data_IF_185304971305
#
_entry.id   IF_185304971305
#
_cell.length_a   1.000
_cell.length_b   1.000
_cell.length_c   1.000
_cell.angle_alpha   90.00
_cell.angle_beta   90.00
_cell.angle_gamma   90.00
#
_symmetry.space_group_name_H-M   'P 1'
#
loop_
_entity.id
_entity.type
_entity.pdbx_description
1 polymer ?
#
# COMPACT_ATOMS: atom_id res chain seq x y z
N UNK A 1 12.39 -7.92 -15.66
CA UNK A 1 12.91 -6.90 -15.05
C UNK A 1 13.75 -7.37 -13.76
N UNK A 2 15.35 -6.43 -13.21
CA UNK A 2 16.01 -7.04 -12.83
C UNK A 2 15.72 -7.49 -10.90
N UNK A 3 15.93 -8.48 -10.30
CA UNK A 3 15.37 -8.39 -9.02
C UNK A 3 16.34 -8.00 -8.04
N UNK A 4 15.67 -7.00 -7.69
CA UNK A 4 16.69 -6.12 -6.50
C UNK A 4 16.33 -6.96 -5.13
N UNK A 5 17.30 -7.65 -4.39
CA UNK A 5 17.97 -7.95 -3.25
C UNK A 5 18.85 -7.04 -2.45
N UNK A 6 18.02 -6.66 -1.78
CA UNK A 6 18.73 -5.44 -0.60
C UNK A 6 19.43 -6.45 0.47
N UNK A 7 20.93 -6.43 0.30
CA UNK A 7 21.99 -7.74 1.24
C UNK A 7 22.10 -6.34 2.26
N UNK A 8 20.96 -5.80 3.09
CA UNK A 8 21.28 -5.42 4.52
C UNK A 8 21.70 -6.26 5.11
N UNK A 9 22.80 -6.52 6.35
CA UNK A 9 23.24 -7.41 6.82
C UNK A 9 22.46 -7.86 7.74
N UNK A 10 21.23 -8.53 8.11
CA UNK A 10 20.38 -9.14 8.80
C UNK A 10 20.59 -10.81 8.20
N UNK A 11 21.51 -11.65 8.43
CA UNK A 11 21.18 -12.91 8.95
C UNK A 11 22.16 -13.51 9.20
N UNK A 12 21.64 -13.74 10.95
CA UNK A 12 22.55 -14.33 11.81
C UNK A 12 23.53 -13.93 12.01
N UNK A 13 23.51 -13.13 13.42
CA UNK A 13 24.18 -13.13 14.69
C UNK A 13 24.93 -11.74 14.70
N UNK A 14 25.15 -11.06 13.33
CA UNK A 14 25.60 -9.27 13.92
C UNK A 14 24.86 -8.78 12.82
N UNK A 15 23.68 -8.27 13.18
CA UNK A 15 23.32 -6.80 12.77
C UNK A 15 24.00 -6.38 14.27
N UNK A 16 25.06 -5.85 13.47
CA UNK A 16 25.90 -5.15 14.47
C UNK A 16 25.25 -3.72 14.97
N UNK A 17 25.52 -2.84 15.96
CA UNK A 17 24.66 -1.53 16.33
C UNK A 17 24.99 -0.38 15.43
N UNK A 18 25.55 -0.47 14.34
CA UNK A 18 25.77 0.31 13.11
C UNK A 18 24.92 0.18 11.94
N UNK A 19 23.80 -0.79 11.93
CA UNK A 19 23.00 -0.41 10.44
C UNK A 19 21.86 -1.13 11.42
N UNK A 20 20.66 -0.61 11.47
CA UNK A 20 19.38 -0.67 11.51
C UNK A 20 18.29 -0.54 10.41
N UNK A 21 17.74 -1.81 10.00
CA UNK A 21 16.64 -1.42 9.78
C UNK A 21 15.39 -0.67 9.86
N UNK A 22 15.19 1.03 9.11
CA UNK A 22 14.20 1.46 8.90
C UNK A 22 13.43 2.45 7.69
N UNK A 23 12.41 2.59 8.14
CA UNK A 23 12.33 3.48 6.79
C UNK A 23 12.99 4.40 6.12
N UNK A 24 13.80 5.33 6.26
CA UNK A 24 14.46 5.82 5.83
C UNK A 24 15.69 5.38 5.31
N UNK A 25 16.04 4.08 5.55
CA UNK A 25 17.44 3.09 4.92
C UNK A 25 16.69 2.39 3.86
N UNK A 26 15.09 2.16 3.55
CA UNK A 26 14.58 1.67 2.25
C UNK A 26 14.10 3.14 1.40
N UNK A 27 14.25 4.17 2.10
CA UNK A 27 13.83 5.28 0.68
C UNK A 27 15.40 5.51 0.02
N UNK A 28 16.24 5.13 0.91
CA UNK A 28 18.04 5.59 0.46
C UNK A 28 17.96 4.70 -0.29
N UNK A 29 17.63 3.45 -0.07
CA UNK A 29 17.88 2.06 -1.26
C UNK A 29 17.18 2.16 -2.34
N UNK A 30 16.08 2.70 -2.24
CA UNK A 30 14.96 3.22 -3.53
C UNK A 30 15.36 4.09 -4.57
N UNK A 31 16.67 5.10 -3.56
CA UNK A 31 16.91 6.11 -4.29
C UNK A 31 18.31 5.37 -4.79
N UNK A 32 18.73 4.70 -4.46
CA UNK A 32 20.00 3.76 -5.30
C UNK A 32 19.98 3.47 -6.15
N UNK A 33 18.76 2.63 -6.23
CA UNK A 33 18.27 2.02 -7.10
C UNK A 33 18.16 2.82 -8.15
N UNK A 34 17.61 3.57 -8.31
CA UNK A 34 17.01 4.91 -9.19
C UNK A 34 18.43 5.23 -9.78
N UNK A 35 19.73 4.78 -9.11
CA UNK A 35 20.97 5.58 -10.06
C UNK A 35 21.51 4.64 -10.71
N UNK A 36 21.25 3.52 -10.21
CA UNK A 36 21.88 2.30 -10.98
C UNK A 36 22.00 1.95 -12.85
N UNK A 37 22.76 2.11 -13.46
CA UNK A 37 22.68 2.11 -14.59
C UNK A 37 21.84 0.40 -15.54
N UNK A 38 21.93 -0.12 -14.57
CA UNK A 38 21.20 -1.36 -15.10
C UNK A 38 19.65 -1.31 -14.69
N UNK A 39 19.14 -0.21 -14.00
CA UNK A 39 18.00 0.03 -13.73
C UNK A 39 17.45 1.23 -14.44
N UNK A 40 18.26 2.24 -14.50
CA UNK A 40 17.81 3.01 -15.85
C UNK A 40 16.44 3.05 -15.94
N UNK A 41 16.75 1.94 -17.44
CA UNK A 41 15.78 1.74 -18.77
C UNK A 41 14.71 1.06 -17.90
N UNK A 42 14.32 0.31 -16.77
CA UNK A 42 13.24 0.13 -16.28
C UNK A 42 12.71 1.43 -15.23
N UNK A 43 13.35 2.00 -14.82
CA UNK A 43 12.80 3.18 -13.63
C UNK A 43 12.88 4.34 -14.15
N UNK A 44 13.55 4.88 -15.52
CA UNK A 44 13.35 6.49 -16.14
C UNK A 44 13.04 6.48 -17.60
N UNK A 45 12.28 7.94 -17.33
CA UNK A 45 12.28 8.11 -18.80
C UNK A 45 13.16 9.67 -19.34
N UNK A 46 14.35 9.32 -20.02
CA UNK A 46 15.20 9.97 -19.93
C UNK A 46 15.49 10.70 -18.58
N UNK A 47 15.48 11.82 -17.91
CA UNK A 47 16.22 12.29 -16.56
C UNK A 47 15.17 12.03 -15.72
N UNK A 48 14.33 11.83 -16.28
CA UNK A 48 12.91 11.69 -15.21
C UNK A 48 12.46 10.19 -14.77
N UNK A 49 12.30 9.98 -13.36
CA UNK A 49 11.75 8.51 -12.55
C UNK A 49 10.52 8.47 -12.99
N UNK A 50 9.99 7.28 -13.52
CA UNK A 50 8.61 6.82 -14.35
C UNK A 50 7.62 7.42 -13.35
N UNK A 51 6.66 7.98 -13.44
CA UNK A 51 5.64 8.63 -12.83
C UNK A 51 5.01 7.35 -11.91
N UNK A 52 4.61 6.43 -12.40
CA UNK A 52 3.78 5.37 -11.48
C UNK A 52 4.82 4.32 -10.74
N UNK A 53 4.70 4.14 -9.08
CA UNK A 53 5.76 3.19 -8.79
C UNK A 53 5.06 2.25 -8.08
N UNK A 54 4.79 0.80 -7.90
CA UNK A 54 4.45 -0.13 -7.36
C UNK A 54 5.54 -0.85 -6.94
N UNK A 55 5.45 -0.96 -5.26
CA UNK A 55 6.57 -1.81 -4.05
C UNK A 55 5.93 -2.39 -3.37
N UNK A 56 6.29 -4.06 -3.85
CA UNK A 56 6.04 -5.21 -2.87
C UNK A 56 6.77 -4.91 -1.49
N UNK A 57 6.56 -5.34 -0.42
CA UNK A 57 6.87 -4.94 1.04
C UNK A 57 6.85 -6.70 2.22
N UNK A 58 7.58 -6.40 2.61
CA UNK A 58 7.59 -8.09 3.64
C UNK A 58 6.91 -7.96 4.64
N UNK A 59 6.07 -6.73 4.81
CA UNK A 59 5.80 -6.41 6.00
C UNK A 59 6.09 -6.10 7.23
N UNK A 60 7.72 -5.88 7.32
CA UNK A 60 8.39 -5.53 8.17
C UNK A 60 7.88 -4.36 9.18
N UNK A 61 7.96 -4.30 10.10
CA UNK A 61 7.78 -2.89 11.41
C UNK A 61 8.21 -1.94 10.70
N UNK A 62 9.09 -1.50 9.86
CA UNK A 62 9.59 -0.26 9.15
C UNK A 62 9.53 -0.44 7.70
N UNK A 63 8.61 -1.38 7.06
CA UNK A 63 8.53 -1.15 5.73
C UNK A 63 6.71 -1.01 5.69
N UNK A 64 5.85 -1.87 6.89
CA UNK A 64 4.55 -1.95 6.83
C UNK A 64 3.66 -0.77 5.96
N UNK A 65 3.10 -1.17 5.41
CA UNK A 65 2.22 -0.32 4.61
C UNK A 65 1.48 0.73 5.62
N UNK A 66 0.51 0.24 6.82
CA UNK A 66 0.38 1.00 8.01
C UNK A 66 1.14 1.96 9.08
N UNK A 67 2.50 1.97 8.51
CA UNK A 67 2.89 2.43 9.59
C UNK A 67 3.20 4.27 8.74
N UNK A 68 3.20 5.20 10.15
CA UNK A 68 3.62 6.28 9.90
C UNK A 68 4.50 6.59 9.43
N UNK A 69 5.72 6.34 9.95
CA UNK A 69 7.06 6.71 9.52
C UNK A 69 7.10 6.27 7.88
N UNK A 70 6.65 4.71 7.51
CA UNK A 70 7.01 4.63 5.90
C UNK A 70 5.81 5.35 5.20
N UNK A 71 4.93 5.97 5.71
CA UNK A 71 3.79 7.01 5.20
C UNK A 71 5.01 7.94 5.15
N UNK A 72 5.63 8.95 6.02
CA UNK A 72 6.28 9.92 6.18
C UNK A 72 7.12 10.28 4.94
N UNK A 73 8.36 8.85 4.96
CA UNK A 73 9.45 8.56 4.03
C UNK A 73 8.54 8.72 2.33
N UNK A 74 7.43 8.01 2.00
CA UNK A 74 7.19 7.84 0.90
C UNK A 74 6.42 8.64 0.48
N UNK A 75 5.97 9.98 1.46
CA UNK A 75 5.36 10.93 0.72
C UNK A 75 6.12 11.69 0.40
N UNK A 76 7.11 11.97 1.48
CA UNK A 76 8.58 12.94 0.76
C UNK A 76 8.96 12.36 -0.73
N UNK A 77 9.37 10.92 -0.92
CA UNK A 77 10.01 10.72 -1.97
C UNK A 77 8.71 11.32 -3.05
N UNK A 78 7.55 10.61 -2.46
CA UNK A 78 6.62 11.31 -3.78
C UNK A 78 6.73 12.40 -4.43
N UNK A 79 6.62 13.31 -3.52
CA UNK A 79 6.84 15.10 -3.67
C UNK A 79 8.07 15.21 -4.15
N UNK A 80 9.34 14.50 -3.86
CA UNK A 80 10.30 14.65 -4.74
C UNK A 80 10.95 14.58 -5.75
N UNK A 81 10.17 13.31 -6.18
CA UNK A 81 10.52 12.52 -7.68
C UNK A 81 9.38 12.63 -8.45
N UNK A 82 8.56 13.62 -8.10
CA UNK A 82 6.93 14.21 -8.77
C UNK A 82 6.61 13.10 -9.39
N UNK A 83 6.47 11.96 -8.85
CA UNK A 83 5.07 10.91 -8.96
C UNK A 83 4.09 11.37 -9.40
N UNK A 84 3.21 10.70 -10.08
CA UNK A 84 1.48 10.52 -10.04
C UNK A 84 0.82 9.83 -9.36
N UNK A 85 1.30 8.66 -8.78
CA UNK A 85 1.24 7.19 -7.59
C UNK A 85 2.10 6.58 -7.23
N UNK A 86 2.32 6.15 -6.33
CA UNK A 86 3.08 5.41 -5.14
C UNK A 86 1.88 4.58 -4.65
N UNK A 87 2.37 2.97 -5.10
CA UNK A 87 1.25 1.89 -4.44
C UNK A 87 2.52 1.35 -3.53
N UNK A 88 2.42 0.80 -2.64
CA UNK A 88 3.23 0.12 -1.19
C UNK A 88 2.53 -0.74 -0.76
N UNK A 89 2.70 -2.52 -0.82
CA UNK A 89 1.69 -3.22 -0.98
C UNK A 89 2.60 -4.52 -0.36
N UNK A 90 2.05 -5.25 0.96
CA UNK A 90 2.29 -6.43 1.41
C UNK A 90 1.12 -7.74 1.54
N UNK A 91 1.75 -8.99 1.11
CA UNK A 91 0.76 -9.92 1.85
C UNK A 91 0.26 -10.15 2.60
N UNK A 92 -0.64 -10.57 2.87
CA UNK A 92 -1.38 -10.87 4.05
C UNK A 92 -1.07 -11.84 4.67
N UNK A 93 -1.25 -12.01 6.30
CA UNK A 93 -0.64 -13.05 7.17
C UNK A 93 -1.05 -14.36 6.46
N UNK A 94 -0.27 -15.10 6.82
CA UNK A 94 -0.40 -16.53 6.67
C UNK A 94 -0.48 -16.49 5.21
N UNK A 95 0.40 -16.23 4.24
CA UNK A 95 -0.04 -16.31 2.80
C UNK A 95 1.48 -16.14 2.48
N UNK A 96 2.38 -16.65 3.72
CA UNK A 96 3.63 -16.58 2.97
C UNK A 96 4.48 -17.28 2.01
N UNK A 97 3.99 -18.63 2.37
CA UNK A 97 4.04 -19.25 0.85
C UNK A 97 4.21 -18.81 -0.65
N UNK A 98 2.96 -17.61 -0.50
CA UNK A 98 2.89 -16.74 -1.66
C UNK A 98 3.20 -15.44 -1.69
N UNK A 99 4.05 -14.84 -0.58
CA UNK A 99 4.73 -13.86 -0.88
C UNK A 99 5.94 -13.98 -1.76
N UNK A 100 5.65 -12.97 -2.80
CA UNK A 100 6.70 -13.04 -3.54
C UNK A 100 8.13 -12.55 -3.22
N UNK A 101 7.93 -11.57 -2.31
CA UNK A 101 9.31 -11.62 -1.94
C UNK A 101 10.02 -12.13 -1.24
N UNK A 102 9.39 -13.15 -0.16
CA UNK A 102 10.18 -14.10 0.59
C UNK A 102 10.34 -15.40 -0.22
N UNK A 103 9.44 -15.63 -1.30
CA UNK A 103 10.19 -16.52 -2.07
C UNK A 103 11.41 -15.98 -2.94
N UNK A 104 11.26 -14.93 -3.48
CA UNK A 104 12.47 -14.28 -4.19
C UNK A 104 13.86 -14.19 -3.38
N UNK A 105 14.01 -13.81 -2.19
CA UNK A 105 14.73 -13.44 -1.32
C UNK A 105 15.59 -15.37 -0.66
N UNK A 106 14.44 -16.18 -0.81
CA UNK A 106 14.57 -17.75 -0.36
C UNK A 106 16.18 -18.05 -1.03
N UNK A 107 16.57 -17.61 -2.27
CA UNK A 107 17.74 -17.94 -2.73
C UNK A 107 19.20 -17.39 -1.80
N UNK A 108 18.91 -16.50 -1.85
CA UNK A 108 19.89 -15.93 -1.27
C UNK A 108 20.28 -15.85 -0.08
N UNK A 109 19.17 -16.50 1.05
CA UNK A 109 19.30 -17.31 2.21
C UNK A 109 19.79 -18.10 2.33
N UNK A 110 19.54 -19.11 1.23
CA UNK A 110 20.14 -20.55 1.08
C UNK A 110 21.47 -20.49 0.75
N UNK A 111 22.21 -19.14 -0.10
CA UNK A 111 23.61 -18.78 -0.26
C UNK A 111 24.19 -18.79 1.22
N UNK A 112 23.71 -17.66 1.87
CA UNK A 112 24.08 -17.22 3.29
C UNK A 112 24.59 -18.13 4.19
N UNK A 113 23.60 -18.97 4.07
CA UNK A 113 23.94 -20.12 5.30
C UNK A 113 24.81 -21.06 5.38
N UNK A 114 26.15 -21.29 3.86
CA UNK A 114 27.02 -22.03 4.43
C UNK A 114 28.34 -20.76 4.26
N UNK A 115 28.24 -19.39 4.27
CA UNK A 115 29.08 -18.64 4.26
C UNK A 115 29.83 -18.02 5.82
N UNK A 116 30.79 -18.03 5.87
CA UNK A 116 31.51 -17.81 7.37
C UNK A 116 31.76 -16.31 6.53
N UNK A 117 31.73 -15.15 7.29
CA UNK A 117 32.67 -13.56 6.44
C UNK A 117 33.61 -13.37 7.47
N UNK A 118 34.54 -12.94 6.98
CA UNK A 118 35.65 -12.32 8.03
C UNK A 118 35.58 -11.29 8.92
N UNK A 119 35.49 -11.15 9.82
CA UNK A 119 34.90 -10.15 11.07
C UNK A 119 36.07 -9.23 11.15
N UNK A 120 37.07 -9.56 10.98
CA UNK A 120 38.72 -8.76 11.29
C UNK A 120 39.45 -8.59 10.24
N UNK A 121 38.86 -7.97 9.02
CA UNK A 121 39.70 -8.47 7.68
C UNK A 121 40.42 -7.45 7.48
N UNK A 122 40.60 -6.23 8.24
CA UNK A 122 41.58 -5.26 9.30
C UNK A 122 42.11 -4.99 10.13
N UNK A 123 42.14 -6.58 10.61
CA UNK A 123 42.72 -6.84 12.26
C UNK A 123 41.38 -6.67 13.16
N UNK A 124 41.86 -7.44 14.61
CA UNK A 124 40.52 -7.64 15.70
C UNK A 124 40.83 -5.99 16.34
N UNK A 125 38.94 -5.67 16.23
CA UNK A 125 38.12 -4.35 17.04
C UNK A 125 37.68 -5.33 18.17
N UNK A 126 37.96 -6.51 18.56
CA UNK A 126 37.09 -6.67 19.80
C UNK A 126 38.59 -7.40 21.24
N UNK A 127 38.20 -7.41 22.22
CA UNK A 127 39.04 -8.00 23.30
C UNK A 127 38.61 -9.11 23.78
N UNK A 128 39.50 -9.83 24.51
CA UNK A 128 38.99 -10.72 24.74
C UNK A 128 38.11 -11.65 25.34
N UNK A 129 36.98 -10.55 25.71
CA UNK A 129 35.81 -10.53 26.17
C UNK A 129 34.73 -10.51 24.88
N UNK A 130 35.10 -10.45 23.27
CA UNK A 130 34.37 -10.11 22.36
C UNK A 130 33.26 -8.82 22.44
N UNK A 131 34.39 -7.97 23.20
CA UNK A 131 33.67 -6.09 23.39
C UNK A 131 34.50 -5.99 22.51
N UNK A 132 33.42 -4.55 21.46
CA UNK A 132 33.63 -3.50 20.88
C UNK A 132 34.91 -2.53 21.21
N UNK A 133 36.45 -2.77 21.32
CA UNK A 133 37.79 -1.71 21.70
C UNK A 133 37.92 -0.58 20.55
N UNK A 134 37.56 -0.85 19.11
CA UNK A 134 38.19 -0.06 18.01
C UNK A 134 36.24 0.06 17.50
N UNK A 135 35.33 0.89 17.74
CA UNK A 135 33.91 0.87 16.63
C UNK A 135 34.55 1.77 15.53
N UNK A 136 35.76 2.34 15.27
CA UNK A 136 36.33 2.75 13.57
C UNK A 136 36.61 1.68 12.64
N UNK A 137 37.55 0.88 13.53
CA UNK A 137 37.89 -0.54 12.95
C UNK A 137 36.77 -1.91 12.65
N UNK A 138 35.75 -1.29 13.57
CA UNK A 138 34.71 -2.48 13.60
C UNK A 138 33.81 -1.77 12.36
N UNK A 139 33.37 -0.95 12.39
CA UNK A 139 32.59 -0.34 10.95
C UNK A 139 33.53 -0.64 10.06
N UNK A 140 34.68 -0.23 9.73
CA UNK A 140 35.38 -0.70 8.23
C UNK A 140 35.40 -2.52 8.33
N UNK A 141 35.38 -3.52 9.12
CA UNK A 141 35.41 -4.57 9.06
C UNK A 141 33.94 -5.22 8.53
N UNK A 142 33.10 -4.28 9.41
CA UNK A 142 31.61 -4.59 8.85
C UNK A 142 31.49 -4.47 7.20
N UNK A 143 31.93 -3.01 7.06
CA UNK A 143 32.14 -2.49 5.40
C UNK A 143 32.40 -3.73 4.38
N UNK A 144 33.74 -4.11 4.87
CA UNK A 144 34.65 -5.16 3.84
C UNK A 144 33.34 -6.52 4.07
N UNK A 145 33.05 -7.22 5.23
CA UNK A 145 31.96 -8.17 5.20
C UNK A 145 30.69 -7.89 4.62
N UNK A 146 30.56 -6.91 4.40
CA UNK A 146 28.79 -6.60 3.46
C UNK A 146 29.18 -6.37 1.88
N UNK A 147 30.63 -5.86 1.64
CA UNK A 147 30.94 -5.91 0.40
C UNK A 147 31.16 -7.94 -0.41
N UNK A 148 31.81 -8.24 0.61
CA UNK A 148 31.89 -9.49 0.21
C UNK A 148 30.25 -10.44 0.38
N UNK A 149 29.52 -10.10 0.62
CA UNK A 149 28.11 -10.92 1.16
C UNK A 149 27.45 -10.29 -0.42
N UNK A 150 27.41 -8.96 -0.94
CA UNK A 150 27.37 -8.56 -1.87
C UNK A 150 27.78 -8.44 -3.26
N UNK A 151 28.81 -9.29 -3.24
CA UNK A 151 29.31 -9.71 -3.88
C UNK A 151 29.28 -11.64 -4.37
N UNK A 152 29.05 -12.50 -3.07
CA UNK A 152 28.56 -13.78 -2.99
C UNK A 152 26.50 -13.13 -3.97
N UNK A 153 26.19 -12.14 -3.60
CA UNK A 153 24.94 -12.36 -4.17
C UNK A 153 24.56 -11.99 -5.15
N UNK A 154 25.74 -11.16 -6.07
CA UNK A 154 25.55 -10.71 -7.46
C UNK A 154 26.19 -12.62 -8.12
N UNK A 155 26.02 -13.11 -7.56
CA UNK A 155 26.28 -14.47 -8.37
C UNK A 155 25.10 -14.93 -8.65
N UNK A 156 23.95 -14.65 -7.92
CA UNK A 156 22.51 -15.24 -7.86
C UNK A 156 22.19 -14.54 -9.50
N UNK A 157 20.93 -15.46 -9.45
CA UNK A 157 19.80 -15.23 -10.43
C UNK A 157 18.57 -15.36 -9.86
N UNK A 158 17.70 -14.98 -10.22
CA UNK A 158 16.51 -14.65 -9.40
C UNK A 158 15.19 -14.24 -10.73
N UNK A 159 14.06 -15.42 -11.05
CA UNK A 159 13.51 -15.25 -12.11
C UNK A 159 14.17 -15.25 -14.08
N UNK A 160 15.09 -15.58 -13.91
CA UNK A 160 15.99 -15.07 -15.00
C UNK A 160 16.38 -13.80 -15.21
N UNK A 161 16.83 -13.52 -14.11
CA UNK A 161 17.50 -12.04 -13.81
C UNK A 161 18.98 -12.15 -12.88
N UNK A 162 19.38 -11.34 -13.66
CA UNK A 162 20.69 -11.68 -12.21
C UNK A 162 20.62 -10.60 -11.53
N UNK A 163 21.05 -10.56 -10.22
CA UNK A 163 21.06 -10.30 -9.30
C UNK A 163 21.75 -9.15 -8.92
N UNK A 164 21.66 -7.83 -8.36
CA UNK A 164 22.58 -6.86 -8.13
C UNK A 164 22.44 -6.28 -6.68
N UNK A 165 23.20 -6.51 -5.72
CA UNK A 165 23.28 -6.41 -4.81
C UNK A 165 24.91 -5.11 -4.78
N UNK A 166 24.71 -4.06 -3.64
CA UNK A 166 25.44 -3.75 -3.25
C UNK A 166 25.22 -3.74 -1.70
N UNK A 167 26.52 -3.38 -0.88
CA UNK A 167 26.62 -2.63 0.37
C UNK A 167 26.48 -0.97 0.47
N UNK A 168 25.55 -0.89 1.19
CA UNK A 168 25.33 0.35 1.58
C UNK A 168 25.47 0.98 3.40
N UNK A 169 26.17 1.93 3.37
CA UNK A 169 26.14 2.30 4.54
C UNK A 169 25.12 3.56 5.28
N UNK A 170 25.55 3.42 6.74
CA UNK A 170 24.22 4.15 7.37
C UNK A 170 23.40 5.38 6.97
N UNK A 171 22.59 5.56 6.84
CA UNK A 171 21.62 6.59 6.01
C UNK A 171 21.46 7.38 7.48
N UNK A 172 22.14 8.63 7.77
CA UNK A 172 21.83 9.43 9.23
C UNK A 172 20.24 10.50 8.99
N UNK A 173 19.28 10.25 7.95
CA UNK A 173 18.49 11.60 8.22
C UNK A 173 17.60 11.23 8.61
N UNK A 174 16.67 11.96 9.74
CA UNK A 174 16.00 11.62 10.59
C UNK A 174 14.93 13.11 9.75
N UNK A 175 14.18 12.44 9.14
CA UNK A 175 13.12 13.06 8.55
C UNK A 175 11.68 13.28 9.41
N UNK A 176 11.31 14.94 9.45
CA UNK A 176 10.53 15.01 10.66
C UNK A 176 8.97 14.51 10.02
N UNK A 177 8.18 14.60 10.60
CA UNK A 177 6.35 13.92 10.53
C UNK A 177 6.02 15.76 10.57
N UNK A 178 6.08 16.03 9.52
CA UNK A 178 5.41 16.80 8.94
C UNK A 178 4.18 17.38 7.84
N UNK A 179 3.56 15.92 7.43
CA UNK A 179 2.60 15.44 6.99
C UNK A 179 1.19 16.28 7.32
N UNK A 180 0.99 17.49 6.71
CA UNK A 180 -0.50 17.90 7.46
C UNK A 180 -1.40 16.81 6.84
N UNK A 181 -2.83 16.28 8.23
CA UNK A 181 -3.43 15.70 7.54
C UNK A 181 -4.63 16.29 6.48
N UNK A 182 -4.38 18.10 6.19
CA UNK A 182 -5.41 18.03 4.90
C UNK A 182 -4.66 17.62 4.25
N UNK A 183 -3.37 17.10 3.85
CA UNK A 183 -2.55 16.85 2.49
C UNK A 183 -2.48 15.10 2.46
N UNK A 184 -2.59 14.51 4.12
CA UNK A 184 -3.25 13.05 3.95
C UNK A 184 -4.69 12.79 3.66
N UNK A 185 -5.21 13.41 3.87
CA UNK A 185 -6.97 13.18 3.58
C UNK A 185 -6.73 13.23 1.70
N UNK A 186 -6.18 14.34 1.03
CA UNK A 186 -6.25 14.69 -0.21
C UNK A 186 -5.50 13.52 -0.63
N UNK A 187 -4.15 13.11 0.04
CA UNK A 187 -3.06 12.24 -1.26
C UNK A 187 -3.58 10.39 -1.23
N UNK A 188 -3.62 10.76 0.18
CA UNK A 188 -2.96 8.87 0.71
C UNK A 188 -4.40 8.50 0.78
N UNK A 189 -4.73 7.14 0.43
CA UNK A 189 -5.72 6.00 0.90
C UNK A 189 -4.70 5.00 1.70
N UNK A 190 -4.61 4.61 2.52
CA UNK A 190 -4.05 3.71 3.55
C UNK A 190 -5.22 2.72 4.18
N UNK A 191 -4.75 1.31 4.14
CA UNK A 191 -5.69 0.34 4.66
C UNK A 191 -4.30 -0.79 4.90
N UNK A 192 -4.88 -1.65 6.09
CA UNK A 192 -4.19 -2.49 6.43
C UNK A 192 -2.78 -3.36 5.55
N UNK A 193 -2.92 -3.64 4.46
CA UNK A 193 -1.88 -4.12 3.53
C UNK A 193 -1.88 -3.56 1.97
N UNK A 194 -2.02 -2.51 2.27
CA UNK A 194 -1.69 -1.14 0.74
C UNK A 194 -1.73 0.24 1.50
N UNK A 195 -1.00 0.53 0.81
CA UNK A 195 -0.59 2.41 1.04
C UNK A 195 -0.65 2.75 -0.08
N UNK A 196 -1.42 3.93 -0.69
CA UNK A 196 -1.74 4.48 -1.66
C UNK A 196 -1.25 5.98 -1.74
N UNK A 197 -0.35 6.81 -2.42
CA UNK A 197 -0.04 7.94 -2.55
C UNK A 197 -0.23 8.41 -3.82
N UNK A 198 -1.21 9.24 -4.36
CA UNK A 198 -1.68 9.90 -5.54
C UNK A 198 -1.98 11.06 -5.50
N UNK A 199 -1.80 12.24 -6.46
CA UNK A 199 -1.78 13.24 -6.70
C UNK A 199 -3.23 13.70 -6.83
N UNK A 200 -3.52 14.82 -6.19
CA UNK A 200 -4.72 15.46 -6.69
C UNK A 200 -4.81 16.59 -7.57
N UNK A 201 -6.16 17.01 -7.84
CA UNK A 201 -6.70 17.53 -9.06
C UNK A 201 -5.98 18.61 -8.94
N UNK A 202 -5.71 19.43 -7.92
CA UNK A 202 -5.57 20.66 -7.50
C UNK A 202 -4.45 21.39 -7.70
N UNK A 203 -4.14 22.28 -8.76
CA UNK A 203 -2.91 23.09 -9.53
C UNK A 203 -2.23 23.32 -8.78
N UNK A 204 -2.83 23.88 -7.64
CA UNK A 204 -1.98 24.89 -6.35
C UNK A 204 -1.36 23.68 -5.49
N UNK A 205 -1.72 22.06 -5.42
CA UNK A 205 -0.92 21.46 -4.67
C UNK A 205 0.05 20.45 -5.28
N UNK A 206 -0.41 19.73 -6.14
CA UNK A 206 0.61 18.90 -7.48
C UNK A 206 0.56 20.15 -8.63
N UNK A 207 1.65 19.30 -9.13
CA UNK A 207 1.59 19.64 -10.46
C UNK A 207 0.86 18.79 -11.36
N UNK A 208 0.58 19.16 -13.07
CA UNK A 208 0.16 18.10 -13.82
C UNK A 208 0.46 16.86 -13.52
N UNK A 209 -0.36 16.02 -14.02
CA UNK A 209 -0.42 14.19 -14.36
C UNK A 209 0.75 14.28 -15.28
N UNK A 210 2.29 13.27 -14.87
CA UNK A 210 2.53 13.20 -16.05
C UNK A 210 2.19 12.06 -16.96
N UNK A 211 0.72 11.62 -16.81
CA UNK A 211 0.48 10.05 -17.29
C UNK A 211 -0.98 10.51 -17.56
N UNK A 212 -1.66 9.94 -17.94
CA UNK A 212 -3.31 9.70 -18.04
C UNK A 212 -4.47 9.33 -16.91
N UNK A 213 -3.19 8.64 -16.13
CA UNK A 213 -3.87 8.27 -15.05
C UNK A 213 -4.86 8.65 -14.64
N UNK A 214 -5.25 9.84 -14.23
CA UNK A 214 -6.78 10.28 -14.01
C UNK A 214 -7.90 10.43 -14.41
N UNK A 215 -7.45 10.12 -15.81
CA UNK A 215 -8.32 9.71 -17.05
C UNK A 215 -9.28 7.94 -16.51
N UNK A 216 -8.84 7.12 -16.64
CA UNK A 216 -9.08 5.72 -16.02
C UNK A 216 -9.37 5.81 -14.41
N UNK A 217 -8.50 6.47 -13.90
CA UNK A 217 -9.25 6.56 -12.60
C UNK A 217 -9.35 7.93 -11.67
N UNK A 218 -10.97 8.20 -12.09
CA UNK A 218 -11.28 9.55 -11.58
C UNK A 218 -11.51 9.59 -10.10
N UNK A 219 -11.37 8.48 -9.14
CA UNK A 219 -11.52 8.61 -8.05
C UNK A 219 -9.96 8.56 -7.14
N UNK A 220 -8.97 8.22 -8.45
CA UNK A 220 -7.59 8.51 -8.01
C UNK A 220 -6.82 7.03 -7.70
N UNK A 221 -7.84 6.75 -6.64
CA UNK A 221 -7.36 5.56 -5.81
C UNK A 221 -7.60 4.11 -6.68
N UNK A 222 -6.74 3.14 -6.31
CA UNK A 222 -6.93 1.81 -6.86
C UNK A 222 -8.64 1.31 -5.86
N UNK A 223 -9.63 0.96 -6.85
CA UNK A 223 -10.83 0.24 -6.50
C UNK A 223 -10.12 -1.02 -5.50
N UNK A 224 -10.96 -1.27 -4.22
CA UNK A 224 -10.42 -2.68 -3.42
C UNK A 224 -10.80 -3.85 -4.60
N UNK A 225 -10.39 -5.07 -4.15
CA UNK A 225 -10.74 -5.89 -4.79
C UNK A 225 -12.54 -6.14 -3.92
N UNK A 226 -12.96 -6.64 -5.03
CA UNK A 226 -14.32 -7.03 -4.91
C UNK A 226 -15.12 -8.52 -5.37
N UNK A 227 -15.42 -9.08 -4.27
CA UNK A 227 -15.81 -10.64 -4.39
C UNK A 227 -17.19 -10.74 -5.18
N UNK A 228 -17.29 -11.54 -6.43
CA UNK A 228 -17.85 -11.37 -7.23
C UNK A 228 -18.62 -12.95 -7.51
N UNK A 229 -19.97 -13.08 -8.12
CA UNK A 229 -20.62 -14.62 -8.33
C UNK A 229 -21.27 -14.08 -9.16
N UNK A 230 -20.98 -15.26 -10.14
CA UNK A 230 -21.79 -15.39 -11.78
C UNK A 230 -23.10 -16.07 -11.28
N UNK A 231 -24.50 -15.42 -11.75
CA UNK A 231 -25.91 -15.72 -11.47
C UNK A 231 -26.66 -15.58 -12.55
N UNK A 232 -27.61 -16.00 -12.60
CA UNK A 232 -28.66 -16.17 -13.62
C UNK A 232 -29.17 -14.74 -13.86
N UNK A 233 -28.43 -13.84 -13.49
CA UNK A 233 -29.35 -12.38 -13.80
C UNK A 233 -27.57 -11.53 -14.06
N UNK A 234 -26.60 -12.57 -14.07
CA UNK A 234 -25.37 -11.58 -14.64
C UNK A 234 -24.07 -11.77 -12.88
N UNK A 235 -23.37 -10.23 -12.65
CA UNK A 235 -22.98 -10.42 -11.79
C UNK A 235 -23.32 -10.03 -10.54
N UNK A 236 -22.83 -10.56 -9.50
CA UNK A 236 -23.41 -9.90 -8.22
C UNK A 236 -22.09 -9.80 -7.42
N UNK A 237 -22.11 -8.77 -6.76
CA UNK A 237 -21.07 -9.02 -5.19
C UNK A 237 -21.13 -10.05 -4.01
N UNK A 238 -20.85 -10.80 -3.47
CA UNK A 238 -21.10 -11.20 -2.69
C UNK A 238 -19.88 -11.80 -1.72
N UNK A 239 -20.14 -12.00 -0.77
CA UNK A 239 -19.05 -12.38 0.25
C UNK A 239 -18.20 -13.33 -0.11
N UNK A 240 -18.98 -14.67 -0.67
CA UNK A 240 -18.76 -16.07 -1.03
C UNK A 240 -17.91 -16.05 -1.99
N UNK A 241 -18.32 -15.01 -3.41
CA UNK A 241 -17.91 -14.78 -4.46
C UNK A 241 -15.98 -14.57 -4.84
N UNK A 242 -15.32 -14.94 -5.90
CA UNK A 242 -14.24 -14.93 -6.16
C UNK A 242 -13.90 -13.61 -6.23
N UNK A 243 -12.77 -13.00 -5.90
CA UNK A 243 -12.01 -11.29 -6.35
C UNK A 243 -12.77 -11.54 -7.81
N UNK A 244 -12.57 -10.29 -8.81
CA UNK A 244 -12.55 -10.02 -10.00
C UNK A 244 -11.42 -9.40 -9.95
N UNK A 245 -11.35 -9.72 -11.46
CA UNK A 245 -10.11 -8.79 -11.95
C UNK A 245 -9.88 -7.54 -11.72
N UNK A 246 -9.12 -5.96 -11.62
CA UNK A 246 -9.00 -5.12 -11.66
C UNK A 246 -10.22 -4.11 -12.11
N UNK A 247 -10.29 -4.49 -13.45
CA UNK A 247 -11.42 -3.88 -14.82
C UNK A 247 -12.39 -4.50 -14.25
N UNK A 248 -12.55 -5.40 -13.39
CA UNK A 248 -14.35 -5.53 -12.88
C UNK A 248 -14.20 -5.21 -11.56
N UNK A 249 -13.29 -4.83 -10.67
CA UNK A 249 -13.62 -3.95 -9.94
C UNK A 249 -13.73 -2.25 -10.12
N UNK A 250 -12.86 -1.68 -10.50
CA UNK A 250 -12.90 -0.79 -11.10
C UNK A 250 -14.47 -0.04 -12.04
N UNK A 251 -14.75 -1.36 -12.59
CA UNK A 251 -16.27 -1.31 -13.34
C UNK A 251 -17.32 -1.38 -11.85
N UNK A 252 -16.89 -2.40 -11.14
CA UNK A 252 -18.04 -2.22 -10.12
C UNK A 252 -17.94 -1.51 -8.88
N UNK A 253 -16.75 -0.50 -8.93
CA UNK A 253 -16.33 0.13 -7.79
C UNK A 253 -17.27 1.93 -8.32
N UNK A 254 -17.81 2.13 -9.45
CA UNK A 254 -18.74 3.06 -10.08
C UNK A 254 -20.22 3.01 -9.78
N UNK A 255 -20.52 1.26 -9.19
CA UNK A 255 -21.95 1.41 -9.26
C UNK A 255 -21.86 0.63 -7.37
N UNK A 256 -20.89 0.40 -6.88
CA UNK A 256 -20.73 -0.14 -5.52
C UNK A 256 -19.66 0.11 -5.00
N UNK A 257 -20.06 1.15 -3.91
CA UNK A 257 -18.84 1.85 -3.33
C UNK A 257 -18.70 1.37 -2.23
N UNK A 258 -17.27 0.87 -2.19
CA UNK A 258 -16.44 0.28 -0.85
C UNK A 258 -15.10 0.89 -0.03
N UNK A 259 -15.48 1.07 0.42
CA UNK A 259 -14.61 1.70 2.00
C UNK A 259 -13.08 2.04 1.95
N UNK A 260 -12.57 0.67 1.62
CA UNK A 260 -11.55 0.28 2.14
C UNK A 260 -10.75 -1.05 0.58
N UNK A 261 -9.32 -0.75 0.95
CA UNK A 261 -8.65 -2.29 -0.04
C UNK A 261 -9.25 -3.09 0.77
N UNK A 262 -8.91 -3.38 1.84
CA UNK A 262 -8.34 -4.81 2.26
C UNK A 262 -10.38 -5.05 3.07
N UNK A 263 -11.52 -4.08 2.75
CA UNK A 263 -12.90 -4.52 3.11
C UNK A 263 -13.16 -5.75 3.84
N UNK A 264 -12.46 -6.86 2.57
CA UNK A 264 -13.00 -7.75 2.58
C UNK A 264 -11.80 -9.21 3.47
N UNK A 265 -11.34 -8.59 4.06
CA UNK A 265 -10.31 -9.32 4.65
C UNK A 265 -10.61 -10.00 6.27
N UNK A 266 -10.30 -11.01 6.41
CA UNK A 266 -11.12 -11.51 7.76
C UNK A 266 -10.47 -10.88 8.84
N UNK A 267 -8.99 -10.63 9.19
CA UNK A 267 -8.67 -9.63 10.18
C UNK A 267 -8.95 -8.18 10.48
N UNK A 268 -9.72 -7.94 9.53
CA UNK A 268 -10.30 -6.15 9.49
C UNK A 268 -12.24 -6.97 10.10
N UNK A 269 -12.63 -7.92 9.82
CA UNK A 269 -13.91 -8.11 9.56
C UNK A 269 -14.63 -9.39 11.13
N UNK A 270 -13.25 -9.83 11.86
CA UNK A 270 -13.49 -10.20 12.98
C UNK A 270 -13.65 -9.49 14.14
N UNK A 271 -14.94 -9.72 15.09
CA UNK A 271 -15.84 -8.97 15.82
C UNK A 271 -14.96 -9.21 17.43
N UNK A 272 -14.38 -8.23 18.02
CA UNK A 272 -14.32 -8.74 19.37
C UNK A 272 -15.19 -8.08 20.23
N UNK A 273 -14.55 -8.35 21.42
CA UNK A 273 -15.46 -8.60 22.96
C UNK A 273 -16.63 -7.82 23.00
N UNK A 274 -16.61 -7.11 21.75
CA UNK A 274 -17.73 -6.09 22.14
C UNK A 274 -18.52 -5.97 20.87
N UNK A 275 -18.42 -7.21 19.76
CA UNK A 275 -18.82 -7.01 18.81
C UNK A 275 -18.57 -6.20 17.76
N UNK A 276 -17.97 -5.56 18.18
CA UNK A 276 -17.40 -4.35 16.83
C UNK A 276 -15.97 -4.68 16.45
N UNK A 277 -16.08 -4.71 14.62
CA UNK A 277 -14.94 -4.98 13.81
C UNK A 277 -14.06 -3.90 13.92
N UNK A 278 -12.54 -4.59 13.69
CA UNK A 278 -11.63 -3.25 13.40
C UNK A 278 -11.96 -2.29 12.22
N UNK A 279 -13.13 -3.04 10.60
CA UNK A 279 -13.19 -2.36 9.60
C UNK A 279 -14.13 -0.56 10.48
N UNK A 280 -15.25 -1.44 11.62
CA UNK A 280 -16.11 -0.64 11.63
C UNK A 280 -15.12 0.84 12.59
N UNK A 281 -14.36 0.57 13.31
CA UNK A 281 -14.02 1.00 14.48
C UNK A 281 -12.89 2.03 13.97
N UNK A 282 -12.45 1.65 12.82
CA UNK A 282 -11.32 2.42 12.07
C UNK A 282 -12.12 3.43 11.09
N UNK A 283 -13.16 3.20 10.25
CA UNK A 283 -14.24 3.77 9.15
C UNK A 283 -13.96 5.55 10.14
N UNK A 284 -13.92 6.35 9.11
CA UNK A 284 -14.56 8.03 9.43
C UNK A 284 -16.22 7.36 8.95
N UNK A 285 -16.99 8.00 10.02
CA UNK A 285 -18.20 7.83 9.74
C UNK A 285 -18.74 9.29 9.32
N UNK A 286 -17.72 10.42 8.64
CA UNK A 286 -18.21 11.46 8.01
C UNK A 286 -18.17 11.12 6.24
N UNK A 287 -17.07 10.47 5.87
CA UNK A 287 -16.38 10.58 4.45
C UNK A 287 -17.08 8.82 4.22
N UNK A 288 -17.06 7.61 5.38
CA UNK A 288 -16.84 6.61 4.51
C UNK A 288 -14.71 6.27 4.45
N UNK A 289 -14.00 6.87 4.31
CA UNK A 289 -13.11 6.64 4.53
C UNK A 289 -11.79 5.93 5.73
N UNK A 290 -11.47 5.02 5.30
CA UNK A 290 -10.84 3.70 6.74
C UNK A 290 -9.64 4.50 6.72
N UNK A 291 -8.86 4.43 8.22
CA UNK A 291 -7.55 4.52 8.56
C UNK A 291 -7.06 3.52 9.34
N UNK A 292 -5.91 3.13 9.21
CA UNK A 292 -4.62 2.12 9.72
C UNK A 292 -5.11 2.06 10.89
N UNK A 293 -5.05 3.10 11.96
CA UNK A 293 -5.39 3.43 13.54
C UNK A 293 -6.55 4.07 13.72
N UNK A 294 -6.80 4.11 15.14
CA UNK A 294 -8.15 4.93 15.40
C UNK A 294 -7.58 6.29 16.04
N UNK A 295 -6.26 6.61 16.21
CA UNK A 295 -5.75 8.09 16.14
C UNK A 295 -5.43 8.47 14.41
N UNK A 296 -5.35 7.96 13.54
CA UNK A 296 -5.67 8.68 12.25
C UNK A 296 -6.71 8.63 12.21
N UNK A 297 -7.40 7.89 12.14
CA UNK A 297 -8.99 8.67 11.98
C UNK A 297 -9.60 9.91 12.75
N UNK A 298 -9.54 9.73 14.02
CA UNK A 298 -9.47 10.90 14.76
C UNK A 298 -8.75 12.16 14.16
N UNK A 299 -7.76 11.83 14.05
CA UNK A 299 -6.59 12.82 13.66
C UNK A 299 -7.74 13.68 11.95
N UNK A 300 -8.15 12.72 11.19
CA UNK A 300 -8.49 13.17 9.90
C UNK A 300 -10.25 13.53 10.45
N UNK A 301 -11.07 13.05 10.92
CA UNK A 301 -12.33 13.95 11.50
C UNK A 301 -12.63 15.42 11.97
N UNK A 302 -10.94 15.68 12.52
CA UNK A 302 -11.17 17.30 12.41
C UNK A 302 -10.48 17.87 11.24
N UNK A 303 -10.12 17.79 9.87
CA UNK A 303 -10.32 17.89 8.71
C UNK A 303 -11.17 17.68 8.00
N UNK A 304 -11.73 16.44 8.27
CA UNK A 304 -12.86 15.87 7.21
C UNK A 304 -14.52 16.71 7.07
N UNK A 305 -14.85 17.39 6.34
CA UNK A 305 -16.20 17.73 6.34
C UNK A 305 -17.01 17.17 5.56
N UNK A 306 -18.65 17.33 5.72
CA UNK A 306 -19.13 16.37 5.31
C UNK A 306 -19.32 16.46 3.85
N UNK A 307 -18.85 14.97 3.06
CA UNK A 307 -19.19 15.27 1.59
C UNK A 307 -20.61 14.87 1.50
N UNK A 308 -21.72 15.94 1.48
CA UNK A 308 -23.07 15.73 1.84
C UNK A 308 -23.05 14.95 -0.30
N UNK A 309 -23.90 13.98 0.14
CA UNK A 309 -24.07 13.03 -1.39
C UNK A 309 -25.17 13.66 -1.82
N UNK A 310 -24.68 15.03 -2.61
CA UNK A 310 -25.71 15.33 -3.74
C UNK A 310 -25.35 14.81 -4.71
N UNK A 311 -26.98 13.72 -5.06
CA UNK A 311 -26.84 12.44 -6.57
C UNK A 311 -27.20 13.53 -6.91
N UNK A 312 -26.45 14.64 -7.59
CA UNK A 312 -26.71 14.87 -9.67
C UNK A 312 -27.25 14.29 -9.91
N UNK A 313 -28.52 13.51 -10.12
CA UNK A 313 -28.60 13.54 -11.56
C UNK A 313 -29.39 14.89 -12.10
N UNK A 314 -28.52 15.02 -12.94
CA UNK A 314 -29.28 16.22 -14.38
C UNK A 314 -30.03 15.79 -14.44
N UNK A 315 -31.45 15.72 -13.58
CA UNK A 315 -32.83 16.06 -14.41
C UNK A 315 -32.68 17.09 -15.70
N UNK A 316 -32.10 16.31 -16.87
CA UNK A 316 -32.53 16.85 -18.07
C UNK A 316 -34.35 17.87 -18.01
N UNK A 317 -33.93 19.28 -18.04
CA UNK A 317 -35.63 20.14 -18.24
C UNK A 317 -35.59 20.27 -19.34
N UNK A 318 -36.29 19.72 -19.38
CA UNK A 318 -37.62 20.00 -20.63
C UNK A 318 -38.47 21.24 -20.63
N UNK A 319 -37.70 21.87 -21.36
CA UNK A 319 -38.97 23.16 -20.95
C UNK A 319 -40.32 22.79 -21.20
N UNK A 320 -41.37 22.88 -20.48
CA UNK A 320 -42.92 23.03 -20.77
C UNK A 320 -42.90 24.44 -21.68
N UNK A 321 -43.38 23.66 -22.90
CA UNK A 321 -44.46 24.74 -23.73
C UNK A 321 -46.12 24.42 -23.32
N UNK A 322 -46.77 25.38 -23.22
CA UNK A 322 -48.17 25.05 -22.44
C UNK A 322 -48.56 24.64 -23.80
N UNK A 323 -49.80 23.97 -23.74
CA UNK A 323 -51.53 23.54 -24.37
C UNK A 323 -52.25 23.19 -23.47
N UNK A 324 -53.12 23.62 -23.38
CA UNK A 324 -54.73 23.43 -22.83
C UNK A 324 -55.31 22.20 -22.81
N UNK A 325 -56.25 21.45 -22.08
CA UNK A 325 -56.69 20.57 -22.26
C UNK A 325 -57.28 20.05 -21.30
N UNK A 326 -58.72 20.56 -20.88
CA UNK A 326 -59.91 20.01 -19.78
C UNK A 326 -60.21 18.30 -19.95
N UNK A 327 -60.27 17.66 -18.23
CA UNK A 327 -60.54 16.55 -18.37
C UNK A 327 -60.00 15.56 -16.79
N UNK A 328 -62.00 15.68 -16.79
CA UNK A 328 -62.29 15.76 -15.33
C UNK A 328 -62.66 14.16 -14.62
N UNK A 329 -63.00 13.62 -13.35
CA UNK A 329 -63.04 12.95 -12.65
C UNK A 329 -62.12 11.79 -12.32
N UNK A 330 -62.46 11.71 -10.74
CA UNK A 330 -62.86 10.30 -9.67
C UNK A 330 -62.03 10.40 -9.41
N UNK A 331 -62.09 10.08 -7.71
CA UNK A 331 -61.87 8.79 -6.34
C UNK A 331 -61.46 7.78 -6.44
N UNK A 332 -60.53 6.93 -5.99
CA UNK A 332 -61.40 6.17 -4.59
C UNK A 332 -60.14 5.64 -3.75
N UNK A 333 -60.16 5.68 -2.48
CA UNK A 333 -59.32 4.77 -1.48
C UNK A 333 -59.09 3.41 -2.03
N UNK A 334 -58.36 2.85 -1.53
CA UNK A 334 -58.17 1.19 -1.10
C UNK A 334 -57.26 0.62 -0.56
N UNK A 335 -57.04 0.76 1.23
CA UNK A 335 -56.58 0.48 2.05
C UNK A 335 -56.38 -0.95 2.02
N UNK A 336 -54.73 -1.25 2.99
CA UNK A 336 -54.88 -2.96 4.15
C UNK A 336 -54.68 -3.82 3.29
N UNK A 337 -53.67 -4.84 3.64
CA UNK A 337 -53.53 -5.66 4.55
C UNK A 337 -52.02 -6.45 4.63
N UNK A 338 -51.40 -6.37 5.89
CA UNK A 338 -50.62 -7.50 6.32
C UNK A 338 -51.13 -8.86 6.62
N UNK A 339 -50.65 -9.91 6.38
CA UNK A 339 -50.09 -10.85 7.55
C UNK A 339 -49.05 -11.65 7.23
N UNK A 340 -48.62 -12.64 8.03
CA UNK A 340 -47.12 -12.78 8.23
C UNK A 340 -46.90 -14.40 8.31
N UNK A 341 -45.53 -14.99 8.03
CA UNK A 341 -44.89 -15.54 8.63
C UNK A 341 -45.11 -17.14 8.10
N UNK A 342 -43.91 -17.93 7.81
CA UNK A 342 -43.33 -19.12 8.75
C UNK A 342 -41.88 -19.77 8.55
N UNK A 343 -41.88 -20.08 10.09
CA UNK A 343 -40.87 -20.25 10.20
C UNK A 343 -39.65 -21.44 9.73
N UNK A 344 -38.23 -21.78 10.38
CA UNK A 344 -37.96 -22.73 10.66
C UNK A 344 -37.92 -23.96 9.43
N UNK A 345 -36.28 -24.22 8.58
CA UNK A 345 -35.94 -25.39 8.95
C UNK A 345 -34.23 -25.22 8.65
N UNK A 346 -34.01 -25.92 9.93
CA UNK A 346 -32.60 -26.45 9.78
C UNK A 346 -32.13 -27.51 9.23
N UNK A 347 -31.12 -27.60 8.19
CA UNK A 347 -30.52 -29.00 8.61
C UNK A 347 -28.75 -28.18 7.52
N UNK A 348 -28.32 -29.43 8.73
CA UNK A 348 -26.89 -29.83 8.08
C UNK A 348 -25.80 -28.20 7.37
#
# INVERSE_FOLDING_TARGET
MPVVCQAKTEILGIAGPHNKSFAESHMADFQQILTEDCFKEHSTNGDAVKPLVFISVDDGPDEAPQNTRTLVMWAATFKQLNLDACFIFSHAPGSSAYNPVERRMAPLSKMTASIILPFDSFGSHLNASNKTIDPVLEKKNFEAAGEILSQVFNEAEIDGYPVVSKFVSEVSEEVTDDLNEKWKSDHVLQSQYMCQIVKCLDTSCCRPFRTNYAVYFPDRFLPPPVPIKACAEGLKVEKSGHFGSMFQALHINRIVKTDCFDQHCPSLNQPDAKGMTKLQKRTCSRCGKYHSTIKHKNAHMRVCFRQTTDSGHSEIRVSDSESDGEGELNEEMGTLERDPGLADRNIF
#
